data_IF_694004273187
#
_entry.id   IF_694004273187
#
_cell.length_a   1.000
_cell.length_b   1.000
_cell.length_c   1.000
_cell.angle_alpha   90.00
_cell.angle_beta   90.00
_cell.angle_gamma   90.00
#
_symmetry.space_group_name_H-M   'P 1'
#
loop_
_entity.id
_entity.type
_entity.pdbx_description
1 polymer ?
#
# COMPACT_ATOMS: atom_id res chain seq x y z
N UNK A 1 -2.65 5.71 17.29
CA UNK A 1 -3.21 4.81 18.00
C UNK A 1 -4.21 3.51 16.81
N UNK A 2 -3.82 1.89 17.36
CA UNK A 2 -4.44 1.15 16.34
C UNK A 2 -6.38 1.36 16.84
N UNK A 3 -7.05 1.07 15.59
CA UNK A 3 -8.52 0.91 15.72
C UNK A 3 -8.94 -0.39 16.00
N UNK A 4 -10.10 -1.03 16.10
CA UNK A 4 -10.47 -2.12 16.67
C UNK A 4 -10.15 -3.24 15.23
N UNK A 5 -9.51 -4.21 16.26
CA UNK A 5 -9.41 -5.67 14.99
C UNK A 5 -8.11 -5.50 14.30
N UNK A 6 -7.03 -4.18 14.62
CA UNK A 6 -6.04 -4.10 14.19
C UNK A 6 -5.11 -4.38 14.76
N UNK A 7 -3.96 -4.84 13.95
CA UNK A 7 -2.51 -5.21 15.34
C UNK A 7 -1.15 -4.24 14.38
N UNK A 8 -0.39 -4.51 14.78
CA UNK A 8 1.02 -3.83 14.15
C UNK A 8 1.58 -5.74 13.79
N UNK A 9 2.19 -6.04 12.43
CA UNK A 9 3.16 -6.77 12.05
C UNK A 9 4.13 -6.28 11.41
N UNK A 10 5.16 -6.90 11.55
CA UNK A 10 6.97 -6.43 11.32
C UNK A 10 7.21 -7.01 10.33
N UNK A 11 7.72 -6.20 9.30
CA UNK A 11 8.68 -6.56 8.09
C UNK A 11 9.81 -6.68 8.74
N UNK A 12 10.55 -7.21 9.35
CA UNK A 12 11.62 -7.66 10.13
C UNK A 12 12.63 -7.12 9.45
N UNK A 13 12.90 -7.56 8.06
CA UNK A 13 14.48 -6.61 7.61
C UNK A 13 14.27 -5.57 7.22
N UNK A 14 13.57 -4.95 6.75
CA UNK A 14 13.14 -3.46 6.35
C UNK A 14 13.12 -2.54 8.02
N UNK A 15 12.63 -3.61 9.61
CA UNK A 15 12.74 -3.04 10.54
C UNK A 15 11.56 -2.03 10.78
N UNK A 16 10.82 -2.15 9.76
CA UNK A 16 9.31 -1.65 9.80
C UNK A 16 8.33 -2.07 10.48
N UNK A 17 6.93 -1.68 11.30
CA UNK A 17 6.20 -2.26 11.60
C UNK A 17 4.72 -1.40 10.70
N UNK A 18 3.96 -2.51 10.95
CA UNK A 18 2.68 -2.47 9.51
C UNK A 18 1.35 -2.45 10.31
N UNK A 19 0.52 -1.59 10.08
CA UNK A 19 -0.88 -1.73 10.37
C UNK A 19 -1.65 -3.08 9.86
N UNK A 20 -1.99 -4.20 10.22
CA UNK A 20 -3.01 -5.02 9.72
C UNK A 20 -4.19 -5.47 10.07
N UNK A 21 -5.19 -6.07 9.47
CA UNK A 21 -6.44 -6.14 9.92
C UNK A 21 -7.22 -6.81 9.15
N UNK A 22 -7.39 -8.50 9.34
CA UNK A 22 -7.96 -9.15 8.70
C UNK A 22 -9.43 -9.57 8.43
N UNK A 23 -10.09 -8.89 8.56
CA UNK A 23 -11.37 -8.92 8.51
C UNK A 23 -11.60 -7.88 7.69
N UNK A 24 -10.32 -7.01 6.94
CA UNK A 24 -10.62 -5.73 6.22
C UNK A 24 -9.22 -6.08 4.88
N UNK A 25 -8.47 -6.38 5.37
CA UNK A 25 -6.75 -6.47 4.73
C UNK A 25 -6.11 -6.74 5.15
N UNK A 26 -5.39 -8.15 4.64
CA UNK A 26 -3.46 -8.41 4.72
C UNK A 26 -3.09 -8.56 3.81
N UNK A 27 -1.57 -8.44 4.04
CA UNK A 27 -0.98 -7.54 2.65
C UNK A 27 -0.46 -10.03 2.33
N UNK A 28 -0.72 -9.64 0.59
CA UNK A 28 -0.42 -10.96 0.36
C UNK A 28 1.34 -10.88 -0.08
N UNK A 29 1.59 -12.56 -0.47
CA UNK A 29 2.97 -12.77 -0.60
C UNK A 29 3.04 -11.79 -1.59
N UNK A 30 2.16 -11.91 -2.80
CA UNK A 30 2.65 -10.83 -4.06
C UNK A 30 3.24 -9.60 -3.90
N UNK A 31 2.30 -8.85 -2.76
CA UNK A 31 2.76 -7.67 -2.70
C UNK A 31 4.64 -7.29 -1.96
N UNK A 32 4.72 -8.63 -0.88
CA UNK A 32 6.17 -8.54 -0.70
C UNK A 32 7.22 -8.70 -1.60
N UNK A 33 6.67 -9.61 -2.57
CA UNK A 33 7.54 -10.05 -3.92
C UNK A 33 7.73 -8.75 -4.85
N UNK A 34 6.65 -8.30 -5.13
CA UNK A 34 6.82 -6.94 -6.03
C UNK A 34 7.54 -6.34 -5.47
N UNK A 35 7.68 -5.64 -4.17
CA UNK A 35 8.13 -4.96 -2.56
C UNK A 35 9.93 -5.24 -3.46
N UNK A 36 10.27 -6.29 -2.90
CA UNK A 36 11.35 -6.84 -3.54
C UNK A 36 12.70 -7.17 -4.72
N UNK A 37 11.47 -7.65 -5.73
CA UNK A 37 11.60 -7.92 -6.88
C UNK A 37 11.64 -6.33 -7.62
N UNK A 38 11.37 -5.03 -7.08
CA UNK A 38 11.14 -3.79 -7.37
C UNK A 38 13.31 -2.91 -7.29
N UNK A 39 13.55 -2.07 -7.87
CA UNK A 39 14.92 -2.06 -7.50
C UNK A 39 14.62 -0.18 -7.83
N UNK A 40 14.13 0.49 -6.78
CA UNK A 40 14.02 1.61 -6.92
C UNK A 40 15.86 2.35 -6.92
N UNK A 41 15.92 3.47 -7.55
CA UNK A 41 17.43 3.87 -7.61
C UNK A 41 16.89 5.61 -6.47
N UNK A 42 17.86 5.93 -5.47
CA UNK A 42 17.86 7.27 -4.70
C UNK A 42 17.36 8.27 -4.67
N UNK A 43 17.41 8.18 -6.50
CA UNK A 43 16.74 9.75 -7.21
C UNK A 43 15.43 9.41 -7.65
N UNK A 44 14.68 8.15 -7.44
CA UNK A 44 13.59 7.74 -7.96
C UNK A 44 12.06 8.45 -7.08
N UNK A 45 11.29 9.04 -7.93
CA UNK A 45 10.14 9.86 -7.08
C UNK A 45 9.16 8.57 -7.82
N UNK A 46 8.36 7.92 -7.21
CA UNK A 46 7.75 6.56 -7.12
C UNK A 46 6.08 6.81 -6.69
N UNK A 47 5.13 6.01 -7.28
CA UNK A 47 3.98 5.90 -7.49
C UNK A 47 3.81 4.89 -7.11
N UNK A 48 2.86 4.29 -6.38
CA UNK A 48 1.95 3.14 -6.40
C UNK A 48 0.94 3.26 -6.37
N UNK A 49 0.28 2.20 -7.01
CA UNK A 49 -1.31 2.26 -7.80
C UNK A 49 -1.41 1.22 -6.89
N UNK A 50 -3.07 0.88 -6.43
CA UNK A 50 -3.95 0.40 -5.93
C UNK A 50 -3.17 -0.12 -4.29
N UNK A 51 -2.30 0.90 -3.96
CA UNK A 51 -1.47 0.66 -2.50
C UNK A 51 -2.14 0.10 -1.19
N UNK A 52 -3.38 -0.07 -1.30
CA UNK A 52 -3.65 -1.18 0.09
C UNK A 52 -3.30 -0.18 1.27
N UNK A 53 -2.78 -1.00 1.81
CA UNK A 53 -2.55 -0.53 3.85
C UNK A 53 -1.05 0.12 3.37
N UNK A 54 -0.67 0.46 2.35
CA UNK A 54 1.28 1.17 2.14
C UNK A 54 2.06 0.01 2.31
N UNK A 55 2.13 -1.72 2.03
CA UNK A 55 3.07 -2.57 2.13
C UNK A 55 4.29 -2.00 1.36
N UNK A 56 3.82 -1.75 -0.02
CA UNK A 56 4.83 -1.42 -1.21
C UNK A 56 5.75 -0.46 -1.06
N UNK A 57 4.67 1.08 -0.60
CA UNK A 57 5.26 2.00 -0.52
C UNK A 57 6.43 1.72 0.77
N UNK A 58 6.18 1.03 2.05
CA UNK A 58 7.11 1.31 3.16
C UNK A 58 8.26 -0.09 2.72
N UNK A 59 7.81 -0.83 2.21
CA UNK A 59 9.17 -1.53 1.49
C UNK A 59 10.27 -0.89 0.37
N UNK A 60 9.79 0.22 -0.10
CA UNK A 60 10.31 0.50 -1.25
C UNK A 60 11.17 1.98 -0.55
N UNK A 61 10.49 2.56 0.52
CA UNK A 61 11.19 3.33 1.49
C UNK A 61 12.76 2.79 2.12
N UNK A 62 12.74 1.32 2.52
CA UNK A 62 13.73 0.68 2.74
C UNK A 62 14.69 0.83 2.10
N UNK A 63 14.25 0.84 0.91
CA UNK A 63 15.91 1.00 -0.22
C UNK A 63 15.67 2.64 -1.02
N UNK A 64 15.49 3.96 -0.02
CA UNK A 64 15.56 5.11 0.03
C UNK A 64 15.39 5.78 -1.44
N UNK A 65 14.77 5.56 -1.93
CA UNK A 65 14.30 6.23 -2.98
C UNK A 65 13.75 8.17 -2.72
N UNK A 66 13.43 9.13 -3.72
CA UNK A 66 13.22 10.43 -2.94
C UNK A 66 12.29 10.36 -2.33
N UNK A 67 11.00 10.26 -2.71
CA UNK A 67 9.69 10.56 -2.59
C UNK A 67 8.80 9.14 -2.86
N UNK A 68 7.99 8.71 -2.42
CA UNK A 68 7.19 8.01 -2.67
C UNK A 68 5.68 8.31 -2.39
N UNK A 69 4.38 7.91 -3.67
CA UNK A 69 2.97 8.48 -3.48
C UNK A 69 2.59 7.42 -3.34
N UNK A 70 1.35 6.80 -3.39
CA UNK A 70 0.59 6.13 -2.73
C UNK A 70 -0.86 6.39 -3.03
N UNK A 71 -1.47 5.41 -3.98
CA UNK A 71 -3.11 6.10 -4.31
C UNK A 71 -4.14 4.45 -3.77
N UNK A 72 -4.73 4.65 -3.22
CA UNK A 72 -5.97 3.68 -2.82
C UNK A 72 -7.74 4.73 -3.05
N UNK A 73 -8.28 3.34 -3.05
CA UNK A 73 -9.94 3.93 -3.05
C UNK A 73 -10.28 3.51 -2.14
N UNK A 74 -9.67 2.89 -1.07
CA UNK A 74 -10.64 2.03 0.02
C UNK A 74 -10.02 3.61 1.11
N UNK A 75 -10.94 3.84 1.74
CA UNK A 75 -10.78 4.89 2.98
C UNK A 75 -9.93 4.32 4.19
N UNK A 76 -10.48 2.75 4.46
CA UNK A 76 -9.83 2.44 5.41
C UNK A 76 -8.70 2.29 5.02
N UNK A 77 -8.51 1.72 4.40
CA UNK A 77 -6.71 1.22 3.69
C UNK A 77 -5.84 2.27 3.89
N UNK A 78 -6.19 3.48 3.50
CA UNK A 78 -5.84 4.59 3.19
C UNK A 78 -5.38 5.31 4.55
N UNK A 79 -6.38 5.27 5.54
CA UNK A 79 -6.39 5.45 7.04
C UNK A 79 -5.16 4.78 7.70
N UNK A 80 -5.37 3.07 7.65
CA UNK A 80 -4.43 2.26 7.90
C UNK A 80 -2.97 2.36 7.51
N UNK A 81 -2.72 3.06 6.23
CA UNK A 81 -1.34 3.49 5.82
C UNK A 81 -0.97 4.71 6.42
N UNK A 82 -1.18 5.94 6.38
CA UNK A 82 -1.03 7.15 6.74
C UNK A 82 -0.89 7.26 8.39
N UNK A 83 -1.44 6.19 9.40
CA UNK A 83 -0.88 6.03 10.53
C UNK A 83 0.53 4.76 10.57
N UNK A 84 0.01 3.96 9.32
CA UNK A 84 1.42 3.28 9.22
C UNK A 84 2.87 3.78 8.85
N UNK A 85 2.82 4.92 8.52
CA UNK A 85 3.82 5.99 7.84
C UNK A 85 4.14 6.91 9.10
N UNK A 86 3.11 7.63 9.72
CA UNK A 86 3.51 8.19 10.94
C UNK A 86 3.87 7.78 11.96
N UNK A 87 3.55 6.41 12.17
CA UNK A 87 4.13 5.41 13.21
C UNK A 87 5.33 4.88 13.27
N UNK A 88 6.23 5.03 11.64
CA UNK A 88 7.65 4.39 11.50
C UNK A 88 8.42 5.89 11.18
N UNK A 89 7.87 6.85 11.70
CA UNK A 89 8.66 8.01 11.30
C UNK A 89 9.05 8.96 9.88
N UNK A 90 7.76 8.08 8.83
CA UNK A 90 8.15 8.37 7.51
C UNK A 90 7.10 9.09 6.69
N UNK A 91 6.45 9.68 7.40
CA UNK A 91 4.93 10.39 6.66
C UNK A 91 5.47 11.92 6.08
N UNK A 92 6.52 12.38 6.16
CA UNK A 92 7.25 12.92 4.88
C UNK A 92 7.93 12.84 3.68
N UNK A 93 7.93 11.52 3.65
CA UNK A 93 8.85 10.66 2.64
C UNK A 93 7.46 10.30 1.80
N UNK A 94 6.44 9.39 2.28
CA UNK A 94 5.40 9.02 2.07
C UNK A 94 4.13 9.35 2.08
N UNK A 95 3.49 9.53 0.64
CA UNK A 95 2.01 10.53 0.64
C UNK A 95 1.27 9.11 0.79
N UNK A 96 0.16 9.08 1.48
CA UNK A 96 -1.00 8.07 0.97
C UNK A 96 -2.31 9.16 0.12
N UNK A 97 -3.31 8.72 -1.02
CA UNK A 97 -3.96 9.55 -1.37
C UNK A 97 -5.15 8.47 -1.95
N UNK A 98 -6.30 9.17 -1.10
CA UNK A 98 -7.68 8.10 -1.06
C UNK A 98 -8.38 9.00 -2.64
N UNK A 99 -8.20 7.89 -3.42
CA UNK A 99 -8.94 8.76 -4.88
C UNK A 99 -9.19 7.41 -5.64
N UNK A 100 -9.84 7.29 -6.20
CA UNK A 100 -9.92 6.49 -7.32
C UNK A 100 -9.08 6.71 -8.75
N UNK A 101 -8.37 5.56 -9.00
CA UNK A 101 -7.40 5.59 -10.21
C UNK A 101 -8.30 6.23 -11.49
N UNK A 102 -9.46 6.19 -11.88
CA UNK A 102 -9.37 7.21 -12.93
C UNK A 102 -9.51 8.59 -13.29
N UNK A 103 -9.70 8.93 -11.64
CA UNK A 103 -8.77 10.27 -11.52
C UNK A 103 -7.14 10.91 -11.26
N UNK A 104 -6.55 9.75 -11.55
CA UNK A 104 -5.17 9.85 -11.47
C UNK A 104 -4.74 10.92 -12.49
N UNK A 105 -4.56 11.00 -13.49
CA UNK A 105 -4.25 11.78 -14.62
C UNK A 105 -5.22 13.09 -14.68
N UNK A 106 -5.54 13.60 -13.71
CA UNK A 106 -6.91 14.36 -13.64
C UNK A 106 -5.89 15.38 -12.43
N UNK A 107 -5.43 14.91 -11.08
CA UNK A 107 -4.59 15.12 -10.61
C UNK A 107 -3.43 15.27 -10.38
N UNK A 108 -2.70 14.46 -10.50
CA UNK A 108 -0.73 14.05 -11.26
C UNK A 108 -0.67 14.50 -12.47
N UNK A 109 0.27 15.58 -12.51
CA UNK A 109 0.63 16.23 -13.88
C UNK A 109 1.52 14.65 -14.98
N UNK A 110 1.48 14.72 -16.10
CA UNK A 110 2.44 13.47 -16.66
C UNK A 110 3.80 13.80 -16.72
N UNK A 111 4.52 12.61 -16.82
CA UNK A 111 5.81 12.38 -16.49
C UNK A 111 6.68 13.26 -15.24
N UNK A 112 6.07 12.98 -13.56
CA UNK A 112 6.48 13.27 -13.18
C UNK A 112 7.42 12.10 -11.77
N UNK A 113 6.52 10.95 -12.19
CA UNK A 113 7.34 9.83 -11.18
C UNK A 113 7.91 9.16 -12.19
N UNK A 114 9.23 8.91 -12.15
CA UNK A 114 10.49 7.71 -13.00
C UNK A 114 10.07 6.18 -12.42
N UNK A 115 9.14 5.52 -11.31
CA UNK A 115 9.07 4.73 -11.45
C UNK A 115 7.33 4.30 -10.80
N UNK A 116 6.70 3.60 -11.20
CA UNK A 116 5.57 3.33 -10.97
C UNK A 116 5.18 1.53 -10.56
N UNK A 117 4.35 1.01 -9.47
CA UNK A 117 4.13 0.01 -8.94
C UNK A 117 2.74 0.16 -8.82
N UNK A 118 2.63 -1.30 -8.99
CA UNK A 118 1.16 -2.05 -9.23
C UNK A 118 1.12 -3.23 -9.11
N UNK A 119 -0.12 -3.29 -7.95
CA UNK A 119 -0.16 -5.09 -7.46
C UNK A 119 -1.98 -4.54 -7.22
N UNK A 120 -2.86 -4.65 -7.94
CA UNK A 120 -3.91 -4.71 -8.54
C UNK A 120 -4.81 -6.05 -7.81
N UNK A 121 -6.01 -5.42 -6.64
CA UNK A 121 -7.08 -6.59 -5.90
C UNK A 121 -7.13 -7.44 -7.34
N UNK A 122 -7.10 -8.64 -6.78
CA UNK A 122 -7.35 -10.10 -8.04
C UNK A 122 -8.80 -10.50 -8.21
N UNK A 123 -9.32 -9.84 -7.31
CA UNK A 123 -11.06 -10.11 -6.87
C UNK A 123 -12.07 -9.90 -8.49
N UNK A 124 -12.52 -10.71 -9.06
CA UNK A 124 -13.92 -10.59 -10.12
C UNK A 124 -15.00 -10.21 -9.14
N UNK A 125 -15.40 -9.06 -9.35
CA UNK A 125 -17.10 -8.79 -8.84
C UNK A 125 -17.84 -10.14 -8.63
N UNK A 126 -18.23 -11.04 -7.70
CA UNK A 126 -18.49 -11.83 -7.47
C UNK A 126 -20.20 -11.26 -7.50
N UNK A 127 -21.01 -11.26 -8.66
CA UNK A 127 -22.36 -10.82 -8.89
C UNK A 127 -23.24 -11.82 -8.13
N UNK A 128 -23.46 -11.28 -6.51
CA UNK A 128 -24.72 -12.13 -6.09
C UNK A 128 -24.96 -13.22 -6.31
N UNK A 129 -24.12 -14.57 -5.73
CA UNK A 129 -24.64 -16.10 -5.77
C UNK A 129 -23.85 -16.25 -4.26
N UNK A 130 -24.70 -16.77 -3.24
CA UNK A 130 -24.62 -17.19 -1.78
C UNK A 130 -23.56 -18.08 -1.77
N UNK A 131 -22.30 -17.49 -1.58
CA UNK A 131 -21.43 -18.84 -1.38
C UNK A 131 -20.75 -18.61 0.14
N UNK A 132 -21.43 -18.91 1.19
CA UNK A 132 -20.48 -18.87 2.60
C UNK A 132 -19.23 -19.15 2.47
N UNK A 133 -19.01 -17.75 3.14
CA UNK A 133 -17.10 -17.99 3.81
C UNK A 133 -16.95 -19.42 4.50
N UNK A 134 -16.48 -20.49 3.62
CA UNK A 134 -15.82 -21.11 4.30
C UNK A 134 -14.17 -20.63 4.38
N UNK A 135 -13.52 -20.89 5.57
CA UNK A 135 -12.51 -20.98 5.91
C UNK A 135 -11.26 -21.38 5.18
N UNK A 136 -10.11 -21.09 4.39
CA UNK A 136 -8.97 -21.63 4.17
C UNK A 136 -7.76 -20.71 5.28
N UNK A 137 -7.48 -21.95 5.82
CA UNK A 137 -6.54 -21.78 6.93
C UNK A 137 -4.94 -21.28 6.16
#
# INVERSE_FOLDING_TARGET
>A
MLKENERFDQLIKEDFSIIQNDDVFSFSTDALLLGHFTKPRTKDIVLDLCSGNGVIPLLLFAKHPRHIEGVEIQKTLVDMARRTFQFNDVDEYLTMHHMDLKNVTKVFKPSQYTLVTCNPPYLKRISNTNIKKKHIR
#
